data_IF_492153048826
#
_entry.id   IF_492153048826
#
_cell.length_a   1.000
_cell.length_b   1.000
_cell.length_c   1.000
_cell.angle_alpha   90.00
_cell.angle_beta   90.00
_cell.angle_gamma   90.00
#
_symmetry.space_group_name_H-M   'P 1'
#
loop_
_entity.id
_entity.type
_entity.pdbx_description
1 polymer ?
#
# COMPACT_ATOMS: atom_id res chain seq x y z
N UNK A 1 34.15 -35.92 -26.97
CA UNK A 1 33.93 -34.38 -26.28
C UNK A 1 32.77 -33.34 -26.34
N UNK A 2 31.53 -33.89 -25.57
CA UNK A 2 30.44 -33.46 -26.04
C UNK A 2 30.86 -31.75 -25.62
N UNK A 3 30.72 -30.52 -25.69
CA UNK A 3 30.94 -29.20 -25.11
C UNK A 3 29.69 -28.93 -24.43
N UNK A 4 29.67 -29.13 -23.39
CA UNK A 4 28.43 -28.94 -22.49
C UNK A 4 28.35 -27.00 -22.96
N UNK A 5 27.63 -26.65 -23.70
CA UNK A 5 26.98 -25.49 -23.81
C UNK A 5 26.60 -24.68 -22.32
N UNK A 6 26.98 -24.52 -21.21
CA UNK A 6 26.55 -23.86 -20.01
C UNK A 6 25.40 -23.21 -20.88
N UNK A 7 24.01 -22.94 -20.74
CA UNK A 7 23.60 -21.91 -20.80
C UNK A 7 23.60 -20.65 -19.79
N UNK A 8 23.72 -20.04 -19.42
CA UNK A 8 23.93 -18.71 -18.44
C UNK A 8 22.31 -18.41 -18.98
N UNK A 9 21.77 -19.15 -17.55
CA UNK A 9 20.66 -18.80 -17.66
C UNK A 9 20.40 -17.19 -16.95
N UNK A 10 19.73 -16.45 -17.60
CA UNK A 10 19.60 -15.09 -17.51
C UNK A 10 19.05 -15.01 -15.75
N UNK A 11 19.48 -14.91 -14.89
CA UNK A 11 19.03 -14.68 -13.58
C UNK A 11 18.67 -13.59 -13.23
N UNK A 12 17.21 -13.35 -12.65
CA UNK A 12 16.69 -11.93 -12.09
C UNK A 12 17.21 -11.71 -10.91
N UNK A 13 18.12 -10.36 -11.06
CA UNK A 13 18.94 -10.03 -10.03
C UNK A 13 17.69 -8.83 -9.11
N UNK A 14 17.39 -9.14 -7.92
CA UNK A 14 16.85 -8.25 -7.34
C UNK A 14 17.34 -7.38 -6.19
N UNK A 15 17.71 -6.01 -6.72
CA UNK A 15 18.17 -5.61 -5.06
C UNK A 15 17.26 -4.94 -4.09
N UNK A 16 17.56 -5.28 -2.84
CA UNK A 16 16.79 -4.51 -1.51
C UNK A 16 17.53 -4.22 -0.72
N UNK A 17 17.05 -2.81 -0.56
CA UNK A 17 17.16 -1.88 0.64
C UNK A 17 15.84 -1.74 1.71
N UNK A 18 16.10 -1.59 2.71
CA UNK A 18 15.02 -1.91 3.65
C UNK A 18 15.48 -1.97 5.30
N UNK A 19 14.92 -1.14 6.32
CA UNK A 19 14.86 -1.45 7.67
C UNK A 19 15.35 -2.74 8.30
N UNK A 20 15.82 -3.06 9.07
CA UNK A 20 15.82 -4.35 9.88
C UNK A 20 14.40 -4.82 9.71
N UNK A 21 13.57 -4.39 10.75
CA UNK A 21 12.38 -5.08 11.31
C UNK A 21 11.77 -5.40 9.74
N UNK A 22 12.01 -4.83 8.40
CA UNK A 22 11.51 -5.24 6.98
C UNK A 22 11.71 -5.86 6.44
N UNK A 23 13.34 -6.15 6.17
CA UNK A 23 13.78 -7.29 5.77
C UNK A 23 13.63 -8.45 6.70
N UNK A 24 13.36 -8.51 7.69
CA UNK A 24 12.83 -9.63 8.96
C UNK A 24 11.29 -10.45 8.33
N UNK A 25 10.74 -9.39 8.33
CA UNK A 25 9.33 -9.67 7.51
C UNK A 25 9.19 -9.63 6.17
N UNK A 26 9.72 -9.79 5.56
CA UNK A 26 9.65 -9.69 4.02
C UNK A 26 10.90 -10.41 3.54
N UNK A 27 12.03 -10.12 3.40
CA UNK A 27 12.81 -11.22 2.68
C UNK A 27 13.11 -12.47 3.94
N UNK A 28 11.92 -13.11 3.75
CA UNK A 28 12.24 -14.34 5.20
C UNK A 28 13.38 -15.66 3.95
N UNK A 29 13.63 -16.66 4.79
CA UNK A 29 14.29 -17.72 3.98
C UNK A 29 13.99 -18.30 3.21
N UNK A 30 12.34 -18.41 3.63
CA UNK A 30 11.68 -19.30 2.20
C UNK A 30 11.24 -18.35 1.18
N UNK A 31 11.66 -16.86 1.00
CA UNK A 31 11.24 -15.92 -0.41
C UNK A 31 12.70 -16.80 -1.08
N UNK A 32 13.44 -16.45 -0.37
CA UNK A 32 15.25 -16.10 -0.60
C UNK A 32 15.44 -17.64 -1.29
N UNK A 33 14.73 -18.57 -0.85
CA UNK A 33 15.45 -20.05 -1.78
C UNK A 33 13.93 -20.64 -2.90
N UNK A 34 12.96 -19.86 -2.19
CA UNK A 34 12.01 -19.80 -3.55
C UNK A 34 11.77 -19.26 -4.70
N UNK A 35 12.58 -17.89 -4.43
CA UNK A 35 12.79 -16.96 -5.64
C UNK A 35 14.16 -17.58 -6.34
N UNK A 36 14.80 -18.12 -5.96
CA UNK A 36 16.07 -18.56 -6.27
C UNK A 36 16.12 -19.68 -6.99
N UNK A 37 15.08 -20.69 -6.74
CA UNK A 37 14.80 -22.21 -7.22
C UNK A 37 14.26 -21.77 -8.71
N UNK A 38 13.39 -20.51 -8.82
CA UNK A 38 12.35 -19.81 -9.57
C UNK A 38 13.55 -19.09 -10.38
N UNK A 39 15.07 -18.77 -10.59
CA UNK A 39 15.96 -18.28 -11.22
C UNK A 39 15.96 -16.56 -10.88
N UNK A 40 15.47 -16.10 -9.83
CA UNK A 40 15.55 -14.76 -9.22
C UNK A 40 16.12 -14.91 -7.97
N UNK A 41 17.47 -13.86 -7.72
CA UNK A 41 18.51 -13.80 -6.91
C UNK A 41 18.27 -12.61 -5.93
N UNK A 42 17.51 -12.38 -5.03
CA UNK A 42 17.27 -11.51 -3.87
C UNK A 42 19.02 -11.02 -3.11
N UNK A 43 19.41 -9.45 -3.47
CA UNK A 43 20.44 -9.53 -3.30
C UNK A 43 20.19 -7.89 -2.23
N UNK A 44 20.88 -7.95 -1.08
CA UNK A 44 20.75 -7.41 0.21
C UNK A 44 21.83 -6.50 -0.50
N UNK A 45 21.07 -5.07 -0.34
CA UNK A 45 22.12 -3.77 -0.87
C UNK A 45 23.00 -3.24 0.13
N UNK A 46 24.02 -3.14 0.27
CA UNK A 46 24.78 -2.30 1.19
C UNK A 46 24.53 -1.53 0.97
N UNK A 47 24.05 -0.68 2.38
CA UNK A 47 24.29 0.87 2.64
C UNK A 47 25.72 1.72 3.07
N UNK A 48 26.78 1.19 2.95
CA UNK A 48 27.49 1.90 3.92
C UNK A 48 28.79 1.68 2.06
N UNK A 49 28.41 0.90 1.16
CA UNK A 49 28.76 0.67 -0.29
C UNK A 49 28.22 1.70 -1.46
N UNK A 50 28.70 2.62 -2.29
CA UNK A 50 28.59 2.88 -3.39
C UNK A 50 27.08 2.10 -4.49
N UNK A 51 26.01 2.64 -4.44
CA UNK A 51 24.94 1.19 -5.15
C UNK A 51 25.70 1.11 -6.34
N UNK A 52 26.33 1.91 -7.42
CA UNK A 52 26.70 2.25 -8.69
C UNK A 52 28.03 0.79 -9.03
N UNK A 53 28.37 0.23 -7.65
CA UNK A 53 29.28 -0.61 -7.58
C UNK A 53 28.76 -2.19 -7.31
N UNK A 54 27.34 -1.96 -6.75
CA UNK A 54 27.21 -3.30 -6.01
C UNK A 54 26.13 -4.17 -7.36
N UNK A 55 25.79 -3.58 -8.70
CA UNK A 55 25.01 -4.27 -9.94
C UNK A 55 26.21 -5.48 -10.24
N UNK A 56 25.52 -6.37 -11.83
CA UNK A 56 24.03 -5.45 -12.12
C UNK A 56 23.15 -6.25 -11.47
N UNK A 57 21.62 -5.03 -11.48
CA UNK A 57 20.48 -5.09 -11.03
C UNK A 57 19.39 -5.20 -12.35
N UNK A 58 18.22 -5.54 -11.84
CA UNK A 58 17.30 -5.81 -13.16
C UNK A 58 16.11 -4.97 -12.36
N UNK A 59 16.19 -5.23 -11.20
CA UNK A 59 15.63 -4.33 -10.75
C UNK A 59 15.81 -4.02 -8.81
N UNK A 60 15.39 -2.58 -8.24
CA UNK A 60 15.41 -2.79 -6.57
C UNK A 60 14.03 -2.50 -6.32
N UNK A 61 13.99 -2.78 -5.01
CA UNK A 61 12.93 -2.95 -4.22
C UNK A 61 12.93 -2.38 -3.18
N UNK A 62 12.35 -1.08 -2.53
CA UNK A 62 13.26 -0.21 -1.46
C UNK A 62 12.33 0.51 -0.44
N UNK A 63 12.31 0.45 0.93
CA UNK A 63 11.73 0.83 2.07
C UNK A 63 12.75 1.71 3.05
N UNK A 64 13.00 2.58 2.36
CA UNK A 64 13.67 3.62 3.16
C UNK A 64 13.76 4.70 2.54
N UNK A 65 13.30 6.17 3.77
CA UNK A 65 12.42 7.21 3.29
C UNK A 65 13.61 8.48 3.61
N UNK A 66 14.75 8.54 3.83
CA UNK A 66 15.97 9.81 3.91
C UNK A 66 15.76 10.14 2.55
N UNK A 67 16.26 11.18 2.94
CA UNK A 67 16.00 12.04 0.93
C UNK A 67 17.80 11.62 0.38
N UNK A 68 18.94 11.22 1.52
CA UNK A 68 19.90 10.80 1.12
C UNK A 68 19.97 9.63 -0.14
N UNK A 69 18.83 8.67 0.97
CA UNK A 69 18.66 7.24 0.05
C UNK A 69 18.14 7.85 -1.34
N UNK A 70 17.23 8.75 -1.45
CA UNK A 70 16.27 9.13 -2.55
C UNK A 70 17.21 9.37 -3.69
N UNK A 71 17.95 10.56 -3.22
CA UNK A 71 19.22 11.27 -3.99
C UNK A 71 19.86 9.85 -4.65
N UNK A 72 20.44 9.21 -3.99
CA UNK A 72 21.29 8.15 -3.92
C UNK A 72 20.57 6.95 -5.22
N UNK A 73 19.03 6.52 -5.68
CA UNK A 73 18.28 6.05 -5.91
C UNK A 73 18.40 6.44 -7.30
N UNK A 74 18.15 7.85 -7.26
CA UNK A 74 18.05 8.96 -8.25
C UNK A 74 19.18 8.78 -9.22
N UNK A 75 20.28 8.90 -8.31
CA UNK A 75 21.55 9.04 -9.19
C UNK A 75 21.40 7.84 -10.04
N UNK A 76 21.67 6.64 -9.29
CA UNK A 76 21.47 5.29 -9.64
C UNK A 76 20.51 5.20 -11.01
N UNK A 77 19.61 5.31 -10.92
CA UNK A 77 18.63 5.28 -11.76
C UNK A 77 19.00 5.88 -13.26
N UNK A 78 19.65 7.19 -13.32
CA UNK A 78 19.82 8.11 -14.45
C UNK A 78 20.95 7.10 -14.76
N UNK A 79 22.00 6.41 -14.14
CA UNK A 79 23.20 6.15 -14.79
C UNK A 79 22.99 4.41 -14.99
N UNK A 80 21.73 4.14 -14.76
CA UNK A 80 21.12 2.94 -15.26
C UNK A 80 19.83 2.73 -15.71
N UNK A 81 19.43 3.13 -16.87
CA UNK A 81 18.00 3.04 -16.89
C UNK A 81 17.60 1.91 -17.59
N UNK A 82 18.10 0.91 -17.52
CA UNK A 82 17.58 -0.18 -17.79
C UNK A 82 17.40 -1.44 -16.32
N UNK A 83 17.62 -0.48 -15.27
CA UNK A 83 17.09 -0.93 -13.97
C UNK A 83 15.76 -0.30 -13.73
N UNK A 84 14.94 -0.78 -13.23
CA UNK A 84 13.30 -0.53 -12.33
C UNK A 84 13.53 -0.57 -10.72
N UNK A 85 13.11 1.08 -10.53
CA UNK A 85 13.58 1.09 -9.41
C UNK A 85 11.55 1.30 -8.62
N UNK A 86 11.46 -0.08 -8.17
CA UNK A 86 9.95 -0.54 -7.34
C UNK A 86 10.11 -0.13 -6.20
N UNK A 87 8.78 1.17 -5.73
CA UNK A 87 8.52 2.34 -6.66
C UNK A 87 9.54 3.57 -6.59
N UNK A 88 9.39 4.90 -7.07
CA UNK A 88 9.85 5.86 -7.54
C UNK A 88 9.25 6.33 -5.73
N UNK A 89 10.71 7.13 -5.47
CA UNK A 89 10.69 7.49 -3.83
C UNK A 89 9.65 8.71 -3.91
N UNK A 90 9.24 9.54 -5.41
CA UNK A 90 8.62 11.05 -4.97
C UNK A 90 6.83 9.80 -5.46
N UNK A 91 6.71 8.76 -6.22
CA UNK A 91 5.61 8.53 -6.11
C UNK A 91 4.86 8.17 -4.67
N UNK A 92 6.05 7.43 -3.95
CA UNK A 92 5.50 6.62 -2.46
C UNK A 92 5.09 7.81 -1.61
N UNK A 93 6.14 9.07 -2.02
CA UNK A 93 6.13 10.08 -0.55
C UNK A 93 4.35 10.87 -0.44
N UNK A 94 3.58 10.22 -1.73
CA UNK A 94 1.87 11.00 -1.46
C UNK A 94 1.54 10.04 -0.77
N UNK A 95 2.02 8.90 0.17
CA UNK A 95 1.53 8.38 1.31
C UNK A 95 1.93 8.42 2.75
N UNK A 96 3.02 9.20 2.79
CA UNK A 96 3.34 9.93 3.89
C UNK A 96 2.22 10.72 4.51
N UNK A 97 1.18 11.16 3.54
CA UNK A 97 0.44 12.35 3.93
C UNK A 97 -0.63 11.75 4.32
N UNK A 98 -1.26 11.20 5.37
CA UNK A 98 -2.76 10.63 5.53
C UNK A 98 -3.85 11.86 5.76
N UNK A 99 -3.53 12.92 5.11
CA UNK A 99 -4.50 13.85 4.82
C UNK A 99 -5.24 13.59 3.49
N UNK A 100 -3.91 13.57 2.53
CA UNK A 100 -4.44 14.04 0.98
C UNK A 100 -4.16 12.04 0.43
N UNK A 101 -3.44 11.05 0.92
CA UNK A 101 -3.16 9.86 0.52
C UNK A 101 -4.18 9.06 -0.05
N UNK A 102 -5.96 9.22 0.42
CA UNK A 102 -6.88 8.56 -0.12
C UNK A 102 -7.74 9.67 -1.25
N UNK A 103 -7.29 10.91 -1.48
CA UNK A 103 -7.67 11.45 -2.30
C UNK A 103 -7.72 10.66 -3.90
N UNK A 104 -6.65 10.06 -4.46
CA UNK A 104 -6.57 9.23 -5.20
C UNK A 104 -7.68 8.35 -5.39
N UNK A 105 -8.50 7.66 -4.62
CA UNK A 105 -9.64 6.76 -4.65
C UNK A 105 -10.70 7.36 -5.47
N UNK A 106 -11.04 8.96 -6.02
CA UNK A 106 -11.74 9.39 -6.82
C UNK A 106 -11.33 9.53 -7.94
N UNK A 107 -10.23 8.62 -8.22
CA UNK A 107 -10.00 8.45 -10.08
C UNK A 107 -10.17 6.79 -10.25
N UNK A 108 -10.62 6.00 -9.18
CA UNK A 108 -10.88 4.77 -9.22
C UNK A 108 -12.76 5.00 -9.58
N UNK A 109 -12.02 4.16 -11.08
CA UNK A 109 -13.88 3.89 -12.20
C UNK A 109 -13.82 2.39 -11.64
N UNK A 110 -14.86 2.36 -11.03
CA UNK A 110 -15.65 0.60 -11.22
C UNK A 110 -16.15 0.90 -12.61
N UNK A 111 -16.40 -0.13 -13.06
CA UNK A 111 -16.98 -0.37 -14.04
C UNK A 111 -18.63 -1.02 -14.14
N UNK A 112 -18.92 -1.15 -13.02
CA UNK A 112 -20.20 -1.56 -12.50
C UNK A 112 -21.29 -0.76 -12.33
N UNK A 113 -21.84 0.08 -12.92
CA UNK A 113 -23.21 1.21 -12.63
C UNK A 113 -23.39 0.94 -11.05
N UNK A 114 -23.26 0.09 -10.31
CA UNK A 114 -24.25 -0.38 -9.46
C UNK A 114 -23.13 0.13 -7.95
N UNK A 115 -21.70 -0.22 -7.91
CA UNK A 115 -20.96 -0.30 -6.97
C UNK A 115 -20.32 0.64 -6.47
N UNK A 116 -20.70 1.61 -5.73
CA UNK A 116 -19.64 2.95 -5.00
C UNK A 116 -18.52 2.50 -4.23
N UNK A 117 -17.23 3.03 -4.46
CA UNK A 117 -16.01 3.09 -4.31
C UNK A 117 -16.02 4.66 -3.44
N UNK A 118 -15.58 4.64 -2.31
CA UNK A 118 -15.54 5.97 -1.75
C UNK A 118 -14.31 6.00 -0.42
N UNK A 119 -14.60 7.18 0.23
CA UNK A 119 -13.66 7.35 1.57
C UNK A 119 -14.49 8.00 2.33
N UNK A 120 -14.64 7.93 3.90
CA UNK A 120 -15.20 7.92 4.59
C UNK A 120 -14.73 9.81 5.08
N UNK A 121 -15.57 10.88 5.32
CA UNK A 121 -15.21 12.08 5.21
C UNK A 121 -14.52 12.35 6.04
N UNK A 122 -13.36 13.01 5.97
CA UNK A 122 -12.43 13.49 6.78
C UNK A 122 -11.73 14.86 6.90
N UNK A 123 -11.83 15.09 7.94
CA UNK A 123 -11.17 16.67 8.98
C UNK A 123 -10.04 16.64 9.66
N UNK A 124 -9.03 17.75 9.17
CA UNK A 124 -7.93 17.41 10.35
C UNK A 124 -8.27 18.85 11.33
N UNK A 125 -8.34 18.13 12.55
CA UNK A 125 -8.22 18.80 13.79
C UNK A 125 -6.92 19.65 14.35
N UNK A 126 -6.63 20.67 14.02
CA UNK A 126 -5.19 20.90 13.98
C UNK A 126 -5.03 21.90 15.55
N UNK A 127 -3.65 22.31 15.54
CA UNK A 127 -3.61 22.89 17.47
C UNK A 127 -4.06 24.31 17.24
N UNK A 128 -4.40 25.23 15.94
CA UNK A 128 -4.84 26.66 16.52
C UNK A 128 -6.39 26.23 16.27
N UNK A 129 -7.15 25.42 16.00
CA UNK A 129 -8.71 24.93 15.86
C UNK A 129 -8.87 25.20 17.64
N UNK A 130 -9.37 26.15 17.73
CA UNK A 130 -9.81 26.72 19.22
C UNK A 130 -10.03 25.85 20.25
N UNK A 131 -10.62 26.41 21.23
CA UNK A 131 -11.60 25.67 22.16
C UNK A 131 -12.67 24.66 21.36
N UNK A 132 -12.84 23.36 21.83
CA UNK A 132 -13.83 22.80 20.65
C UNK A 132 -15.31 22.69 21.32
N UNK A 133 -15.32 23.33 22.26
CA UNK A 133 -16.81 24.13 22.54
C UNK A 133 -17.02 25.44 21.35
N UNK A 134 -15.93 26.19 20.65
CA UNK A 134 -16.05 27.41 19.59
C UNK A 134 -16.48 26.67 18.39
N UNK A 135 -16.20 25.20 18.19
CA UNK A 135 -16.09 24.58 17.12
C UNK A 135 -17.59 23.82 16.72
N UNK A 136 -18.49 24.18 16.71
CA UNK A 136 -19.60 24.48 16.45
C UNK A 136 -20.13 23.55 15.49
N UNK A 137 -19.09 24.07 14.08
CA UNK A 137 -19.60 23.70 12.99
C UNK A 137 -18.85 22.74 12.39
N UNK A 138 -18.05 21.74 13.40
CA UNK A 138 -17.22 20.44 12.43
C UNK A 138 -18.07 20.00 11.76
N UNK A 139 -18.01 19.88 10.23
CA UNK A 139 -19.03 19.08 9.39
C UNK A 139 -18.21 17.66 9.03
N UNK A 140 -18.33 17.09 9.93
CA UNK A 140 -18.09 15.53 10.39
C UNK A 140 -19.07 14.90 11.08
N UNK A 141 -19.66 13.74 10.53
CA UNK A 141 -20.70 12.66 11.66
C UNK A 141 -19.71 12.56 12.40
N UNK A 142 -20.40 12.54 13.42
CA UNK A 142 -19.63 10.87 15.13
C UNK A 142 -20.89 9.56 14.42
N UNK A 143 -20.06 8.46 14.83
CA UNK A 143 -18.80 8.24 15.72
C UNK A 143 -17.38 9.27 14.78
N UNK A 144 -16.38 9.30 15.22
CA UNK A 144 -15.25 9.65 14.08
C UNK A 144 -13.60 8.89 14.55
N UNK A 145 -13.13 7.91 13.84
CA UNK A 145 -12.16 7.91 14.07
C UNK A 145 -10.71 9.11 13.91
N UNK A 146 -10.24 9.25 15.12
CA UNK A 146 -9.32 9.57 15.06
C UNK A 146 -7.93 9.42 14.92
N UNK A 147 -7.19 9.76 13.69
CA UNK A 147 -5.81 9.13 13.38
C UNK A 147 -4.68 9.87 13.50
N UNK A 148 -3.41 10.12 14.32
CA UNK A 148 -2.38 11.03 14.44
C UNK A 148 -1.95 11.22 13.04
N UNK A 149 -1.57 12.62 12.48
CA UNK A 149 -1.27 12.60 11.35
C UNK A 149 0.44 12.22 10.96
N UNK A 150 1.07 11.85 11.87
CA UNK A 150 2.56 11.01 11.64
C UNK A 150 1.65 9.46 11.54
N UNK A 151 2.38 8.97 10.00
CA UNK A 151 2.30 7.53 9.69
C UNK A 151 3.51 7.13 9.41
N UNK A 152 4.62 7.10 10.31
CA UNK A 152 5.86 6.80 10.08
C UNK A 152 5.87 5.06 10.27
N UNK A 153 5.07 4.40 10.84
CA UNK A 153 4.98 3.56 11.46
C UNK A 153 5.50 2.98 12.58
N UNK A 154 5.54 4.40 13.88
CA UNK A 154 5.96 4.21 15.35
C UNK A 154 4.90 3.44 15.99
N UNK A 155 4.77 3.42 17.17
CA UNK A 155 4.21 2.66 17.83
C UNK A 155 2.84 3.91 18.16
N UNK A 156 3.65 4.69 18.22
CA UNK A 156 2.65 6.25 18.31
C UNK A 156 1.87 6.71 17.11
N UNK A 157 2.50 6.19 16.15
CA UNK A 157 1.43 6.64 14.74
C UNK A 157 0.56 5.95 14.54
N UNK A 158 -0.16 5.10 15.70
CA UNK A 158 -1.37 3.81 15.19
C UNK A 158 -2.14 3.72 16.56
N UNK A 159 -1.61 4.75 17.75
CA UNK A 159 -2.83 4.82 18.67
C UNK A 159 -4.09 5.87 18.01
N UNK A 160 -4.96 4.92 17.77
CA UNK A 160 -6.27 6.21 17.27
C UNK A 160 -6.94 5.68 18.54
N UNK A 161 -7.81 6.76 18.11
CA UNK A 161 -9.42 6.63 18.82
C UNK A 161 -10.63 6.60 18.26
N UNK A 162 -11.54 5.72 18.75
CA UNK A 162 -13.30 6.06 18.87
C UNK A 162 -13.69 6.89 19.38
N UNK A 163 -13.90 8.04 18.87
CA UNK A 163 -14.24 9.57 19.33
C UNK A 163 -16.00 9.48 18.77
N UNK A 164 -16.65 9.39 20.21
CA UNK A 164 -17.86 9.24 20.26
C UNK A 164 -19.08 10.43 20.01
N UNK A 165 -18.15 11.70 20.64
CA UNK A 165 -18.60 13.19 20.78
C UNK A 165 -17.85 13.77 20.85
N UNK A 166 -18.47 15.16 20.85
CA UNK A 166 -17.52 16.11 20.54
C UNK A 166 -16.82 16.20 21.59
N UNK A 167 -17.16 15.77 23.21
CA UNK A 167 -15.96 15.66 24.25
C UNK A 167 -15.15 14.89 24.54
N UNK A 168 -15.12 13.81 23.47
CA UNK A 168 -14.30 12.90 23.45
C UNK A 168 -13.04 13.56 22.35
N UNK A 169 -13.60 14.64 21.83
CA UNK A 169 -12.39 15.58 21.08
C UNK A 169 -11.38 16.20 22.19
N UNK A 170 -11.78 16.42 23.32
CA UNK A 170 -10.90 17.44 24.04
C UNK A 170 -9.79 16.80 24.50
N UNK A 171 -9.81 15.22 24.29
CA UNK A 171 -8.48 14.42 25.31
C UNK A 171 -7.61 13.75 23.92
N UNK A 172 -8.07 14.62 22.30
CA UNK A 172 -7.01 14.35 21.77
C UNK A 172 -5.76 14.78 21.35
N UNK A 173 -4.63 14.03 21.32
CA UNK A 173 -3.32 15.16 20.80
C UNK A 173 -3.50 15.52 19.25
N UNK A 174 -3.00 17.04 19.17
CA UNK A 174 -3.50 17.70 18.01
C UNK A 174 -1.92 17.95 17.21
N UNK A 175 -2.11 18.05 16.01
CA UNK A 175 -3.06 17.64 15.14
C UNK A 175 -3.36 16.30 14.39
N UNK A 176 -4.66 16.08 14.50
CA UNK A 176 -5.06 14.65 14.44
C UNK A 176 -6.04 14.78 13.08
N UNK A 177 -6.13 13.69 12.23
CA UNK A 177 -7.16 13.67 11.48
C UNK A 177 -8.60 12.77 11.93
N UNK A 178 -9.32 13.36 12.07
CA UNK A 178 -10.96 12.56 12.65
C UNK A 178 -11.33 12.69 10.92
N UNK A 179 -11.88 11.04 11.01
CA UNK A 179 -12.49 10.31 9.83
C UNK A 179 -13.72 9.70 10.42
N UNK A 180 -14.69 10.11 9.31
CA UNK A 180 -15.94 9.42 9.61
C UNK A 180 -15.74 8.06 10.15
N UNK A 181 -16.63 7.38 11.10
CA UNK A 181 -16.76 5.70 11.40
C UNK A 181 -18.11 5.24 10.45
N UNK A 182 -17.43 4.36 9.92
CA UNK A 182 -19.40 3.61 9.29
C UNK A 182 -18.97 2.36 9.07
N UNK A 183 -20.32 2.15 10.00
CA UNK A 183 -20.46 0.43 10.45
C UNK A 183 -20.07 -0.41 9.36
N UNK A 184 -19.65 -1.59 9.45
CA UNK A 184 -19.14 -2.53 8.34
C UNK A 184 -19.28 -3.49 8.97
N UNK A 185 -19.95 -3.84 10.53
CA UNK A 185 -20.19 -5.54 10.43
C UNK A 185 -18.96 -6.52 11.29
N UNK A 186 -18.17 -4.85 11.85
CA UNK A 186 -16.43 -5.82 12.29
C UNK A 186 -15.50 -6.42 11.21
N UNK A 187 -15.84 -5.99 10.43
CA UNK A 187 -14.93 -6.83 9.10
C UNK A 187 -14.16 -5.57 8.35
N UNK A 188 -13.15 -6.29 8.26
CA UNK A 188 -11.78 -5.30 7.10
C UNK A 188 -11.18 -6.36 6.43
N UNK A 189 -11.52 -5.72 4.98
CA UNK A 189 -11.04 -6.28 3.98
C UNK A 189 -9.38 -5.76 3.25
N UNK A 190 -8.32 -6.43 3.96
CA UNK A 190 -7.34 -5.71 3.61
C UNK A 190 -7.16 -6.45 1.92
N UNK A 191 -6.46 -5.63 1.04
CA UNK A 191 -6.13 -6.00 -0.22
C UNK A 191 -5.03 -5.70 -0.27
N UNK A 192 -3.65 -6.66 -0.76
CA UNK A 192 -2.14 -6.97 -0.99
C UNK A 192 -2.24 -6.51 -2.27
N UNK A 193 -1.17 -6.12 -2.93
CA UNK A 193 -1.11 -5.81 -4.19
C UNK A 193 0.12 -5.73 -4.82
N UNK A 194 0.56 -6.48 -5.50
CA UNK A 194 2.03 -6.49 -6.59
C UNK A 194 2.16 -6.58 -7.94
N UNK A 195 1.88 -5.79 -8.52
CA UNK A 195 2.01 -5.35 -9.60
C UNK A 195 0.75 -5.44 -10.53
N UNK A 196 0.44 -6.78 -11.21
CA UNK A 196 -1.01 -6.48 -12.04
C UNK A 196 -2.23 -7.44 -10.98
N UNK A 197 -1.15 -8.08 -10.00
CA UNK A 197 -1.90 -9.33 -8.87
C UNK A 197 -2.24 -8.38 -7.51
N UNK A 198 -3.96 -9.26 -7.07
CA UNK A 198 -4.27 -8.52 -5.94
C UNK A 198 -4.52 -9.85 -5.03
N UNK A 199 -4.34 -10.00 -3.64
CA UNK A 199 -4.91 -10.65 -2.80
C UNK A 199 -5.62 -10.32 -2.03
N UNK A 200 -7.27 -10.42 -1.87
CA UNK A 200 -8.05 -9.55 -0.49
C UNK A 200 -7.79 -10.70 0.39
N UNK A 201 -7.53 -10.26 2.03
CA UNK A 201 -8.09 -11.35 2.93
C UNK A 201 -9.32 -10.55 3.82
N UNK A 202 -9.92 -11.27 4.48
CA UNK A 202 -10.78 -10.59 5.65
C UNK A 202 -9.77 -10.60 7.04
N UNK A 203 -10.47 -9.61 7.56
CA UNK A 203 -9.92 -9.44 9.04
C UNK A 203 -10.90 -8.99 9.92
N UNK A 204 -10.52 -9.53 11.25
CA UNK A 204 -11.66 -8.48 12.11
C UNK A 204 -11.89 -7.00 12.50
N UNK A 205 -12.37 -6.25 13.17
CA UNK A 205 -12.25 -4.68 12.30
C UNK A 205 -13.44 -3.89 13.86
N UNK A 206 -13.35 -3.09 13.89
CA UNK A 206 -14.11 -2.58 15.12
C UNK A 206 -15.45 -2.76 15.17
N UNK A 207 -16.28 -3.14 15.93
CA UNK A 207 -17.72 -3.76 15.98
C UNK A 207 -18.42 -2.30 15.61
N UNK A 208 -19.58 -2.42 14.98
CA UNK A 208 -20.39 -1.83 14.87
C UNK A 208 -21.02 -0.84 16.03
N UNK A 209 -20.88 0.86 15.62
CA UNK A 209 -21.97 1.68 16.64
C UNK A 209 -23.37 1.49 16.61
N UNK A 210 -24.44 0.62 17.38
CA UNK A 210 -25.72 0.84 17.49
C UNK A 210 -26.96 2.19 17.90
N UNK A 211 -26.42 2.38 18.75
CA UNK A 211 -26.59 3.85 19.53
C UNK A 211 -26.78 5.12 18.13
N UNK A 212 -27.86 5.39 18.98
CA UNK A 212 -28.01 6.99 17.55
C UNK A 212 -27.12 8.18 18.03
N UNK A 213 -27.33 9.05 16.96
CA UNK A 213 -26.21 10.46 17.87
C UNK A 213 -26.81 10.49 18.85
N UNK A 214 -27.94 11.17 19.68
CA UNK A 214 -28.28 11.68 20.81
C UNK A 214 -27.74 10.51 21.78
N UNK A 215 -28.01 9.52 21.51
CA UNK A 215 -27.15 8.27 22.77
C UNK A 215 -25.94 8.41 22.55
N UNK A 216 -25.47 8.35 21.72
CA UNK A 216 -23.76 8.72 21.58
C UNK A 216 -23.47 10.25 22.22
N UNK A 217 -24.29 11.80 21.67
CA UNK A 217 -24.06 12.99 22.77
C UNK A 217 -24.28 12.17 24.15
N UNK A 218 -25.42 11.49 24.58
CA UNK A 218 -25.33 11.48 26.08
C UNK A 218 -24.32 10.81 26.79
N UNK A 219 -23.35 9.61 26.18
CA UNK A 219 -22.43 9.02 26.53
C UNK A 219 -21.02 9.93 27.33
N UNK A 220 -21.12 9.32 28.91
CA UNK A 220 -20.04 9.80 29.92
C UNK A 220 -18.44 10.06 29.19
N UNK A 221 -18.30 8.50 28.89
CA UNK A 221 -16.86 8.39 27.83
C UNK A 221 -17.40 8.98 26.54
N UNK A 222 -16.48 9.99 26.15
CA UNK A 222 -16.59 10.79 25.10
C UNK A 222 -15.53 9.87 23.74
N UNK A 223 -14.60 9.06 24.16
CA UNK A 223 -13.64 8.46 23.18
C UNK A 223 -13.56 6.72 23.93
N UNK A 224 -12.96 6.18 22.93
CA UNK A 224 -12.40 4.71 23.25
C UNK A 224 -10.90 4.70 22.66
N UNK A 225 -9.90 4.79 23.12
CA UNK A 225 -8.37 4.45 22.38
C UNK A 225 -8.28 3.20 22.70
N UNK A 226 -7.53 2.99 21.21
CA UNK A 226 -7.34 1.42 20.55
C UNK A 226 -5.96 1.17 19.63
N UNK A 227 -5.53 0.12 19.95
CA UNK A 227 -4.37 0.15 18.65
C UNK A 227 -4.08 -1.43 18.55
N UNK A 228 -4.12 -1.18 16.82
CA UNK A 228 -3.99 -2.21 15.08
C UNK A 228 -5.03 -3.36 16.25
N UNK A 229 -6.62 -2.94 15.98
CA UNK A 229 -7.46 -4.12 15.79
C UNK A 229 -6.66 -5.54 15.13
N UNK A 230 -6.30 -5.27 14.33
CA UNK A 230 -6.06 -6.65 13.30
C UNK A 230 -4.68 -6.86 13.37
N UNK A 231 -4.11 -6.67 14.73
CA UNK A 231 -2.42 -7.53 14.62
C UNK A 231 -2.89 -8.22 16.42
N UNK A 232 -3.69 -7.62 17.14
CA UNK A 232 -3.70 -8.04 18.17
C UNK A 232 -4.08 -10.12 18.32
N UNK A 233 -4.83 -10.30 17.17
CA UNK A 233 -4.83 -10.89 17.40
C UNK A 233 -4.43 -12.36 16.31
N UNK A 234 -3.33 -11.80 15.80
CA UNK A 234 -2.51 -12.45 14.67
C UNK A 234 -1.66 -13.32 15.61
N UNK A 235 -1.33 -13.05 17.00
CA UNK A 235 -0.44 -13.46 17.66
C UNK A 235 -1.04 -14.20 18.73
N UNK A 236 -2.94 -14.59 18.86
CA UNK A 236 -3.26 -15.36 19.73
C UNK A 236 -3.87 -16.63 18.92
N UNK A 237 -3.58 -17.16 18.02
CA UNK A 237 -3.84 -18.66 17.84
C UNK A 237 -3.60 -19.58 18.88
N UNK A 238 -3.32 -19.37 19.81
CA UNK A 238 -2.87 -20.43 21.02
C UNK A 238 -3.88 -19.80 22.41
N UNK A 239 -4.86 -19.56 22.33
CA UNK A 239 -5.35 -18.90 23.51
C UNK A 239 -7.44 -19.63 23.32
N UNK A 240 -7.19 -20.93 24.36
CA UNK A 240 -8.75 -21.14 24.17
C UNK A 240 -9.70 -20.64 25.17
N UNK A 241 -11.22 -20.68 24.55
CA UNK A 241 -12.08 -20.49 24.94
C UNK A 241 -12.84 -18.81 25.68
N UNK A 242 -13.16 -18.19 24.63
CA UNK A 242 -13.84 -17.48 24.47
C UNK A 242 -15.45 -17.34 23.37
N UNK A 243 -16.47 -17.41 23.81
CA UNK A 243 -17.39 -17.83 22.91
C UNK A 243 -17.17 -16.60 21.66
N UNK A 244 -17.45 -17.82 20.56
CA UNK A 244 -17.54 -17.53 19.72
C UNK A 244 -18.39 -16.88 19.04
N UNK A 245 -19.39 -15.72 19.58
CA UNK A 245 -20.61 -14.91 18.16
C UNK A 245 -19.80 -14.85 17.03
N UNK A 246 -20.48 -15.65 16.35
CA UNK A 246 -20.00 -15.92 15.06
C UNK A 246 -20.73 -14.55 13.86
N UNK A 247 -19.70 -13.77 13.84
CA UNK A 247 -19.69 -12.73 13.03
C UNK A 247 -20.74 -13.58 11.94
N UNK A 248 -21.70 -12.41 11.38
CA UNK A 248 -22.70 -12.55 10.75
C UNK A 248 -21.61 -13.04 9.10
N UNK A 249 -21.76 -14.08 8.50
CA UNK A 249 -20.44 -14.54 7.56
C UNK A 249 -20.99 -13.52 6.09
N UNK A 250 -19.90 -12.02 6.90
CA UNK A 250 -19.86 -11.10 5.96
C UNK A 250 -19.17 -11.36 4.53
N UNK A 251 -19.61 -11.66 3.53
CA UNK A 251 -19.35 -12.02 2.20
C UNK A 251 -17.82 -11.70 1.68
N UNK A 252 -17.04 -11.82 1.21
CA UNK A 252 -15.72 -11.16 0.57
C UNK A 252 -16.26 -10.28 -0.79
N UNK A 253 -15.78 -9.35 -0.75
CA UNK A 253 -15.66 -8.79 -2.15
C UNK A 253 -15.63 -9.31 -3.77
N UNK A 254 -16.09 -9.31 -4.33
CA UNK A 254 -16.25 -10.07 -5.72
C UNK A 254 -14.85 -9.84 -6.16
N UNK A 255 -14.05 -10.95 -6.70
CA UNK A 255 -12.61 -10.47 -7.46
C UNK A 255 -13.13 -9.67 -8.03
N UNK A 256 -13.68 -9.26 -9.00
CA UNK A 256 -14.17 -7.80 -10.01
C UNK A 256 -13.72 -7.08 -9.51
N UNK A 257 -14.38 -6.65 -8.22
CA UNK A 257 -14.46 -5.29 -7.66
C UNK A 257 -12.87 -4.91 -7.19
N UNK A 258 -12.65 -6.09 -6.41
CA UNK A 258 -10.77 -6.22 -5.92
C UNK A 258 -9.95 -5.78 -6.72
N UNK A 259 -10.24 -6.33 -8.26
CA UNK A 259 -9.14 -6.05 -9.37
C UNK A 259 -9.16 -4.71 -9.63
N UNK A 260 -10.52 -4.37 -9.68
CA UNK A 260 -11.21 -2.73 -10.19
C UNK A 260 -10.39 -1.79 -9.68
N UNK A 261 -10.14 -1.87 -8.04
CA UNK A 261 -9.90 -1.21 -7.63
C UNK A 261 -8.37 -1.11 -6.80
N UNK A 262 -7.89 -2.23 -6.62
CA UNK A 262 -6.75 -2.63 -7.12
C UNK A 262 -5.88 -2.18 -8.32
N UNK A 263 -6.08 -1.91 -9.56
CA UNK A 263 -5.87 -1.35 -10.58
C UNK A 263 -6.02 0.04 -10.75
N UNK A 264 -7.50 0.81 -10.92
CA UNK A 264 -7.07 2.08 -10.42
C UNK A 264 -6.67 2.85 -9.45
N UNK A 265 -6.18 1.95 -8.15
CA UNK A 265 -5.09 2.47 -7.10
C UNK A 265 -3.89 2.43 -7.65
N UNK A 266 -3.63 1.41 -8.07
CA UNK A 266 -1.80 1.59 -8.25
C UNK A 266 -2.11 2.47 -10.06
N UNK A 267 -2.72 2.42 -10.74
CA UNK A 267 -2.41 3.38 -11.61
C UNK A 267 -2.79 4.80 -11.26
N UNK A 268 -3.53 5.45 -10.57
CA UNK A 268 -3.41 6.80 -10.01
C UNK A 268 -2.28 7.40 -9.33
N UNK A 269 -1.90 6.29 -8.26
CA UNK A 269 -0.73 6.25 -7.57
C UNK A 269 0.74 5.82 -8.67
N UNK A 270 0.59 5.14 -9.71
CA UNK A 270 2.23 4.60 -10.04
C UNK A 270 2.77 3.85 -9.40
N UNK A 271 2.62 3.46 -8.16
CA UNK A 271 3.24 2.40 -7.47
C UNK A 271 2.22 1.13 -7.42
N UNK A 272 3.33 0.09 -7.42
CA UNK A 272 3.36 -1.50 -7.95
C UNK A 272 2.96 -2.16 -6.16
N UNK A 273 3.86 -1.79 -5.25
CA UNK A 273 3.97 -2.83 -3.86
C UNK A 273 3.19 -1.94 -2.84
N UNK A 274 1.96 -2.33 -2.59
CA UNK A 274 1.07 -1.40 -1.74
C UNK A 274 0.10 -2.25 -0.87
N UNK A 275 -0.58 -2.44 0.25
CA UNK A 275 -2.01 -2.87 0.35
C UNK A 275 -2.80 -1.25 0.82
N UNK A 276 -4.31 -1.99 0.91
CA UNK A 276 -5.04 -0.90 1.24
C UNK A 276 -5.94 -1.71 1.86
N UNK A 277 -6.92 -0.74 3.14
CA UNK A 277 -8.15 -1.57 3.58
C UNK A 277 -9.26 -0.52 3.31
N UNK A 278 -10.38 -1.65 3.34
CA UNK A 278 -11.31 -1.42 2.53
C UNK A 278 -12.54 -2.16 3.50
N UNK A 279 -13.87 -1.38 3.74
CA UNK A 279 -14.96 -1.84 4.44
C UNK A 279 -15.89 -1.41 3.68
N UNK A 280 -17.18 -2.08 4.04
CA UNK A 280 -18.29 -2.71 3.09
C UNK A 280 -19.67 -2.06 3.89
N UNK A 281 -20.43 -0.93 3.84
CA UNK A 281 -21.66 -0.69 4.65
C UNK A 281 -22.52 -1.76 4.39
N UNK A 282 -23.90 -1.51 4.92
CA UNK A 282 -24.83 -2.25 4.82
C UNK A 282 -25.59 -1.64 3.49
N UNK A 283 -25.27 -1.03 3.04
CA UNK A 283 -25.96 -0.35 2.16
C UNK A 283 -24.99 -1.19 0.73
N UNK A 284 -23.77 -1.75 0.89
CA UNK A 284 -23.18 -1.93 -0.18
C UNK A 284 -22.19 -1.27 -0.87
N UNK A 285 -21.67 -0.53 -0.24
CA UNK A 285 -21.13 0.78 -0.75
C UNK A 285 -19.48 0.18 -0.51
N UNK A 286 -18.21 0.14 -0.85
CA UNK A 286 -17.28 0.21 -0.28
C UNK A 286 -16.46 1.79 0.00
N UNK A 287 -15.76 1.06 0.89
CA UNK A 287 -14.76 2.67 1.47
C UNK A 287 -13.49 2.35 1.74
N UNK A 288 -12.19 2.60 0.98
CA UNK A 288 -10.60 2.70 1.45
C UNK A 288 -10.30 3.78 2.29
N UNK A 289 -9.47 3.20 3.72
CA UNK A 289 -9.77 3.96 4.55
C UNK A 289 -8.20 3.75 5.06
N UNK A 290 -7.47 3.33 4.57
CA UNK A 290 -5.74 3.34 5.01
C UNK A 290 -5.34 2.54 3.40
N UNK A 291 -4.11 3.22 2.96
CA UNK A 291 -2.94 3.06 1.94
C UNK A 291 -1.63 2.35 2.62
N UNK A 292 -1.21 1.14 2.46
CA UNK A 292 0.75 1.43 2.84
C UNK A 292 0.96 1.13 1.80
N UNK A 293 2.40 1.73 1.45
CA UNK A 293 3.66 1.34 0.68
C UNK A 293 4.25 0.31 1.28
N UNK A 294 4.57 -1.06 0.47
CA UNK A 294 5.43 -2.39 0.93
C UNK A 294 5.00 -2.83 2.30
N UNK A 295 3.48 -3.46 2.44
CA UNK A 295 3.19 -3.84 3.68
C UNK A 295 3.88 -5.38 3.88
N UNK A 296 3.56 -5.81 5.15
CA UNK A 296 3.96 -7.22 5.26
C UNK A 296 3.60 -8.23 4.07
N UNK A 297 3.73 -8.95 3.14
CA UNK A 297 3.23 -9.89 2.40
C UNK A 297 3.44 -11.26 3.04
N UNK A 298 4.32 -11.73 3.60
CA UNK A 298 4.53 -12.80 4.36
C UNK A 298 3.29 -13.36 5.36
N UNK A 299 1.96 -12.39 5.65
CA UNK A 299 0.82 -13.17 6.22
C UNK A 299 -0.06 -13.92 4.97
N UNK A 300 0.15 -13.96 3.20
CA UNK A 300 -0.50 -14.00 2.85
C UNK A 300 0.09 -16.15 2.37
N UNK A 301 -0.64 -16.64 2.35
CA UNK A 301 -0.86 -17.29 1.94
C UNK A 301 0.06 -18.03 0.00
N UNK A 302 0.84 -18.44 0.22
CA UNK A 302 2.17 -18.38 -1.34
C UNK A 302 2.72 -17.28 -1.50
N UNK A 303 2.86 -16.13 -0.24
CA UNK A 303 2.91 -14.93 -0.50
C UNK A 303 4.71 -15.25 -1.61
N UNK A 304 5.52 -16.36 -1.32
CA UNK A 304 6.69 -16.43 -1.77
C UNK A 304 6.33 -16.77 -3.86
N UNK A 305 5.40 -17.04 -4.16
CA UNK A 305 4.99 -17.28 -5.62
C UNK A 305 4.77 -15.56 -5.44
N UNK A 306 3.84 -15.38 -5.02
CA UNK A 306 3.08 -14.61 -5.50
C UNK A 306 4.17 -13.02 -5.94
N UNK A 307 5.52 -12.80 -4.34
CA UNK A 307 6.43 -11.90 -4.87
C UNK A 307 6.91 -12.19 -6.05
N UNK A 308 7.70 -13.34 -6.23
CA UNK A 308 8.52 -14.09 -7.35
C UNK A 308 7.87 -13.72 -8.53
N UNK A 309 6.49 -13.85 -8.49
CA UNK A 309 5.93 -13.65 -10.35
C UNK A 309 5.84 -12.18 -10.00
N UNK A 310 6.22 -11.44 -9.26
CA UNK A 310 6.13 -9.98 -9.40
C UNK A 310 7.69 -9.40 -9.99
N UNK A 311 8.48 -10.08 -9.36
CA UNK A 311 9.67 -9.90 -9.67
C UNK A 311 9.86 -9.92 -10.99
N UNK A 312 9.37 -10.82 -12.02
CA UNK A 312 9.67 -11.82 -13.10
C UNK A 312 8.80 -10.83 -14.35
N UNK A 313 7.66 -10.54 -13.87
CA UNK A 313 6.62 -9.31 -14.64
C UNK A 313 7.22 -8.05 -14.72
N UNK A 314 8.13 -7.24 -13.61
CA UNK A 314 8.58 -6.39 -13.95
C UNK A 314 9.62 -6.47 -14.78
N UNK A 315 10.93 -7.92 -14.72
CA UNK A 315 11.65 -7.79 -15.45
C UNK A 315 11.70 -8.10 -16.88
N UNK A 316 10.10 -8.23 -17.07
CA UNK A 316 9.92 -8.96 -18.44
C UNK A 316 8.94 -7.53 -19.40
N UNK A 317 8.17 -6.71 -18.64
CA UNK A 317 7.49 -4.97 -18.66
C UNK A 317 8.81 -4.17 -19.40
N UNK A 318 10.35 -4.24 -18.54
CA UNK A 318 11.39 -3.72 -19.01
C UNK A 318 11.86 -4.07 -20.19
N UNK A 319 11.99 -5.51 -20.31
CA UNK A 319 12.57 -6.22 -21.58
C UNK A 319 11.29 -5.50 -23.22
N UNK A 320 10.15 -5.67 -22.69
CA UNK A 320 9.28 -5.20 -23.57
C UNK A 320 9.26 -3.86 -24.09
N UNK A 321 9.57 -3.40 -23.28
CA UNK A 321 9.36 -2.14 -23.66
C UNK A 321 10.47 -1.81 -24.23
N UNK A 322 11.62 -1.79 -24.01
CA UNK A 322 12.95 -1.92 -24.69
C UNK A 322 13.06 -2.86 -25.95
N UNK A 323 12.47 -3.18 -26.38
CA UNK A 323 12.05 -3.88 -27.65
C UNK A 323 11.60 -3.07 -28.67
N UNK A 324 10.46 -2.29 -28.07
CA UNK A 324 9.61 -1.41 -28.41
C UNK A 324 9.96 0.02 -29.07
N UNK A 325 10.96 0.44 -28.08
CA UNK A 325 11.48 1.38 -28.20
C UNK A 325 12.53 1.41 -29.13
N UNK A 326 13.22 0.67 -29.20
CA UNK A 326 14.26 0.04 -30.47
C UNK A 326 13.29 -0.22 -31.93
N UNK A 327 12.71 -0.85 -31.71
CA UNK A 327 11.87 -0.90 -33.37
C UNK A 327 11.51 0.47 -33.63
N UNK A 328 10.79 0.95 -32.66
CA UNK A 328 10.25 2.47 -32.99
C UNK A 328 11.78 3.17 -33.49
N UNK A 329 12.36 3.41 -32.95
CA UNK A 329 13.79 4.09 -33.56
C UNK A 329 14.31 3.59 -34.61
N UNK A 330 14.24 2.26 -35.21
CA UNK A 330 14.70 1.97 -36.49
C UNK A 330 13.74 2.74 -37.33
N UNK A 331 12.32 2.37 -37.28
CA UNK A 331 11.33 3.12 -37.88
C UNK A 331 12.03 4.62 -38.49
N UNK A 332 12.36 5.57 -37.41
CA UNK A 332 12.42 6.42 -37.54
C UNK A 332 14.06 7.17 -38.41
N UNK A 333 14.41 5.71 -38.21
CA UNK A 333 16.16 5.89 -38.50
C UNK A 333 16.10 5.74 -40.54
N UNK A 334 14.92 5.63 -40.89
CA UNK A 334 14.52 4.93 -41.84
C UNK A 334 13.71 6.30 -42.72
N UNK A 335 13.60 7.58 -42.27
CA UNK A 335 13.15 8.49 -42.90
C UNK A 335 14.37 9.15 -44.42
N UNK A 336 13.76 8.80 -45.21
CA UNK A 336 14.72 8.97 -46.84
C UNK A 336 15.98 9.91 -46.57
N UNK A 337 16.93 9.39 -47.43
CA UNK A 337 17.87 9.70 -47.42
C UNK A 337 17.46 11.17 -48.09
N UNK A 338 17.97 12.57 -47.74
CA UNK A 338 17.57 13.48 -48.51
C UNK A 338 18.34 13.80 -49.74
N UNK A 339 17.08 13.43 -50.98
CA UNK A 339 18.28 13.18 -52.12
C UNK A 339 18.87 15.03 -52.21
N UNK A 340 20.04 14.78 -52.47
CA UNK A 340 21.38 15.68 -53.16
C UNK A 340 21.38 15.74 -54.56
N UNK A 341 20.35 16.15 -55.21
CA UNK A 341 20.18 15.93 -56.47
C UNK A 341 20.51 18.20 -56.81
N UNK A 342 21.84 18.20 -57.31
CA UNK A 342 22.07 19.42 -57.74
C UNK A 342 21.24 19.81 -59.19
N UNK A 343 20.33 20.82 -59.40
CA UNK A 343 20.80 21.99 -60.15
C UNK A 343 20.02 22.82 -59.49
#
# INVERSE_FOLDING_TARGET
>A
MASSSSSSSNRLRVGYAFPPNKERNVIRPSLVDYAKLHGVDLVRIDLQTPLLHQGPFHCIIHKLYDDAWAEHLQDFALKNPDVVVVDRPDLIARLYDRVSMLDVVSQVKASDSGVRIEVPKQIVLKQEDGEIDSIRDLDVKFPVIAKPLASDGSAKSHEMSLVFNRRGLKDLDRPVLLQEFVNHGGVMFKVYVAGEESVCVKRKSLPDVAETEEELEKKQDGAMKFSQISRAEEKSEKCNGAEKKEAEEIEMPPEKIVREVSNGLREAMGIRLFNFDMIRDGNGTYYVIDINYLPGFAVLPEYEQFLTKFFKEVAEKKKKKKVEEDDSAIEDGKAKPRCCCFQ
#
